data_IF_394480614877
#
_entry.id   IF_394480614877
#
_cell.length_a   1.000
_cell.length_b   1.000
_cell.length_c   1.000
_cell.angle_alpha   90.00
_cell.angle_beta   90.00
_cell.angle_gamma   90.00
#
_symmetry.space_group_name_H-M   'P 1'
#
loop_
_entity.id
_entity.type
_entity.pdbx_description
1 polymer ?
#
# COMPACT_ATOMS: atom_id res chain seq x y z
N UNK A 1 -41.01 -49.39 -8.15
CA UNK A 1 -42.19 -48.30 -8.25
C UNK A 1 -41.22 -48.08 -6.45
N UNK A 2 -41.08 -46.51 -6.47
CA UNK A 2 -40.50 -45.89 -5.38
C UNK A 2 -42.25 -45.22 -4.73
N UNK A 3 -42.10 -45.62 -3.20
CA UNK A 3 -43.35 -45.54 -2.71
C UNK A 3 -43.16 -43.45 -2.97
N UNK A 4 -45.11 -43.80 -3.38
CA UNK A 4 -45.22 -42.47 -3.49
C UNK A 4 -44.69 -40.73 -2.56
N UNK A 5 -44.77 -41.64 -1.16
CA UNK A 5 -44.37 -40.52 -0.42
C UNK A 5 -42.35 -39.81 -0.42
N UNK A 6 -41.69 -40.70 -1.14
CA UNK A 6 -40.73 -40.37 -1.26
C UNK A 6 -40.20 -39.77 -2.53
N UNK A 7 -41.17 -39.92 -3.58
CA UNK A 7 -41.04 -38.74 -4.52
C UNK A 7 -42.08 -37.83 -4.12
N UNK A 8 -42.85 -37.13 -3.58
CA UNK A 8 -43.47 -36.10 -2.95
C UNK A 8 -42.02 -35.38 -1.75
N UNK A 9 -41.10 -35.92 -1.01
CA UNK A 9 -40.52 -35.78 -0.31
C UNK A 9 -39.14 -34.70 -1.67
N UNK A 10 -39.03 -35.80 -2.57
CA UNK A 10 -37.73 -35.68 -3.31
C UNK A 10 -37.97 -34.52 -4.32
N UNK A 11 -39.69 -33.98 -4.43
CA UNK A 11 -40.15 -32.62 -5.42
C UNK A 11 -39.65 -31.89 -4.50
N UNK A 12 -40.17 -31.99 -2.95
CA UNK A 12 -40.29 -30.47 -1.54
C UNK A 12 -39.07 -30.66 -2.28
N UNK A 13 -37.72 -31.05 -1.90
CA UNK A 13 -36.31 -30.74 -1.64
C UNK A 13 -36.09 -30.41 -2.92
N UNK A 14 -35.93 -30.48 -4.18
CA UNK A 14 -35.81 -30.06 -5.48
C UNK A 14 -36.56 -28.64 -5.26
N UNK A 15 -37.78 -28.26 -4.95
CA UNK A 15 -38.02 -27.31 -4.90
C UNK A 15 -37.91 -25.73 -4.40
N UNK A 16 -37.24 -26.18 -2.36
CA UNK A 16 -36.69 -25.35 -1.98
C UNK A 16 -35.32 -25.06 -1.84
N UNK A 17 -34.96 -25.97 -2.88
CA UNK A 17 -33.13 -25.84 -3.30
C UNK A 17 -33.46 -24.47 -3.52
N UNK A 18 -34.08 -23.88 -4.75
CA UNK A 18 -33.28 -22.77 -5.74
C UNK A 18 -34.31 -21.72 -4.30
N UNK A 19 -35.12 -21.68 -3.43
CA UNK A 19 -35.51 -20.46 -2.86
C UNK A 19 -34.43 -20.22 -2.18
N UNK A 20 -33.67 -20.92 -1.40
CA UNK A 20 -32.78 -20.71 -0.24
C UNK A 20 -31.32 -20.14 -1.50
N UNK A 21 -31.02 -20.55 -2.48
CA UNK A 21 -30.58 -19.60 -3.02
C UNK A 21 -30.85 -18.40 -3.40
N UNK A 22 -32.19 -18.00 -3.26
CA UNK A 22 -32.87 -16.45 -3.15
C UNK A 22 -32.21 -15.51 -1.99
N UNK A 23 -32.27 -15.87 -0.76
CA UNK A 23 -31.83 -15.82 0.34
C UNK A 23 -30.16 -15.20 0.43
N UNK A 24 -29.59 -16.03 -0.07
CA UNK A 24 -28.15 -15.61 -0.18
C UNK A 24 -27.47 -14.53 -0.58
N UNK A 25 -28.21 -13.77 -1.11
CA UNK A 25 -28.23 -12.68 -1.94
C UNK A 25 -28.32 -11.26 -0.58
N UNK A 26 -27.02 -10.93 -0.11
CA UNK A 26 -27.32 -9.76 1.02
C UNK A 26 -26.22 -8.44 0.06
N UNK A 27 -27.06 -7.33 -0.39
CA UNK A 27 -27.12 -6.36 -1.39
C UNK A 27 -26.18 -5.58 -0.34
N UNK A 28 -25.67 -5.48 0.95
CA UNK A 28 -25.11 -4.64 1.35
C UNK A 28 -23.25 -4.02 0.38
N UNK A 29 -23.45 -3.08 0.09
CA UNK A 29 -22.13 -2.86 -0.11
C UNK A 29 -21.26 -2.35 1.06
N UNK A 30 -19.52 -2.88 1.05
CA UNK A 30 -19.56 -3.00 2.35
C UNK A 30 -18.47 -1.52 2.14
N UNK A 31 -19.16 -0.87 3.47
CA UNK A 31 -18.25 0.56 3.97
C UNK A 31 -16.44 0.29 3.22
N UNK A 32 -16.20 0.92 2.73
CA UNK A 32 -14.94 1.18 1.99
C UNK A 32 -13.98 1.94 3.02
N UNK A 33 -14.50 3.15 4.22
CA UNK A 33 -13.85 3.28 5.41
C UNK A 33 -13.82 2.25 6.27
N UNK A 34 -14.39 1.48 6.84
CA UNK A 34 -14.49 0.74 7.50
C UNK A 34 -13.34 -0.37 7.42
N UNK A 35 -13.65 -0.96 5.65
CA UNK A 35 -12.72 -2.01 5.22
C UNK A 35 -11.31 -1.42 5.25
N UNK A 36 -11.01 -0.32 4.64
CA UNK A 36 -9.33 0.19 4.98
C UNK A 36 -8.90 -0.06 6.56
N UNK A 37 -9.53 0.55 7.23
CA UNK A 37 -9.43 1.08 8.59
C UNK A 37 -9.30 -0.40 9.43
N UNK A 38 -9.95 -1.57 8.82
CA UNK A 38 -9.73 -3.27 9.86
C UNK A 38 -8.11 -3.28 8.67
N UNK A 39 -7.99 -3.34 7.56
CA UNK A 39 -7.06 -3.96 7.11
C UNK A 39 -5.20 -3.19 7.61
N UNK A 40 -5.84 -1.46 7.64
CA UNK A 40 -4.60 -0.87 8.60
C UNK A 40 -4.34 -1.72 10.09
N UNK A 41 -5.36 -1.73 10.82
CA UNK A 41 -5.28 -2.47 11.80
C UNK A 41 -4.75 -3.79 11.90
N UNK A 42 -5.20 -4.12 11.52
CA UNK A 42 -4.69 -5.80 10.69
C UNK A 42 -3.03 -5.89 10.43
N UNK A 43 -2.59 -4.99 9.96
CA UNK A 43 -1.53 -4.71 9.54
C UNK A 43 -0.39 -3.67 10.47
N UNK A 44 -1.10 -3.65 11.71
CA UNK A 44 -0.14 -3.27 12.80
C UNK A 44 0.05 -1.29 12.45
N UNK A 45 -0.82 -0.88 11.34
CA UNK A 45 -0.43 0.43 11.46
C UNK A 45 -0.47 1.86 12.29
N UNK A 46 -0.93 1.20 13.44
CA UNK A 46 -1.04 2.47 14.30
C UNK A 46 0.81 2.16 15.30
N UNK A 47 1.33 1.38 15.05
CA UNK A 47 2.53 1.14 15.56
C UNK A 47 3.63 2.07 14.26
N UNK A 48 3.32 2.34 13.31
CA UNK A 48 3.79 3.08 12.26
C UNK A 48 3.54 4.65 11.84
N UNK A 49 2.63 5.13 12.62
CA UNK A 49 2.18 5.99 12.74
C UNK A 49 3.35 7.23 12.60
N UNK A 50 4.16 6.99 13.85
CA UNK A 50 5.39 8.30 14.22
C UNK A 50 6.79 7.00 14.36
N UNK A 51 8.36 7.63 13.50
CA UNK A 51 9.01 6.54 13.90
C UNK A 51 10.10 7.41 12.76
N UNK A 52 11.15 7.07 12.83
CA UNK A 52 12.21 7.48 12.63
C UNK A 52 13.05 5.88 12.09
N UNK A 53 13.31 5.68 10.80
CA UNK A 53 14.06 4.49 10.01
C UNK A 53 15.45 4.73 9.32
N UNK A 54 16.49 4.23 9.66
CA UNK A 54 17.92 4.42 9.27
C UNK A 54 18.69 2.94 8.85
N UNK A 55 19.00 2.81 7.53
CA UNK A 55 19.18 1.76 6.76
C UNK A 55 20.18 2.32 5.77
N UNK A 56 20.74 0.83 5.02
CA UNK A 56 22.12 1.08 4.05
C UNK A 56 21.78 0.30 3.01
N UNK A 57 21.35 0.48 1.87
CA UNK A 57 20.81 -0.56 0.83
C UNK A 57 22.33 -0.25 -0.68
N UNK A 58 22.52 -0.63 -1.01
CA UNK A 58 23.17 -0.81 -2.53
C UNK A 58 24.42 0.32 -1.97
N UNK A 59 24.98 0.65 -1.13
CA UNK A 59 25.84 2.08 -1.00
C UNK A 59 25.53 2.81 -0.37
N UNK A 60 23.82 3.19 -0.66
CA UNK A 60 23.50 4.51 -0.29
C UNK A 60 23.18 4.51 1.28
N UNK A 61 22.65 5.63 1.76
CA UNK A 61 22.08 5.71 3.47
C UNK A 61 21.04 6.35 3.10
N UNK A 62 19.72 5.44 3.86
CA UNK A 62 18.39 5.88 3.59
C UNK A 62 17.93 6.45 4.92
N UNK A 63 16.90 7.50 5.09
CA UNK A 63 16.24 7.88 6.28
C UNK A 63 14.78 8.16 6.01
N UNK A 64 14.08 7.46 6.63
CA UNK A 64 12.52 7.37 6.75
C UNK A 64 12.30 8.13 7.81
N UNK A 65 11.31 9.14 7.69
CA UNK A 65 10.63 10.10 8.86
C UNK A 65 9.29 9.70 8.23
N UNK A 66 8.50 9.40 9.55
CA UNK A 66 7.06 9.20 9.33
C UNK A 66 6.03 10.72 10.64
N UNK A 67 5.38 10.92 10.64
CA UNK A 67 4.58 11.71 11.35
C UNK A 67 3.48 11.84 11.60
N UNK A 68 2.10 11.17 11.11
CA UNK A 68 0.80 11.02 11.23
C UNK A 68 0.94 10.97 9.29
N UNK A 69 0.48 11.95 8.87
CA UNK A 69 -0.10 11.77 7.27
C UNK A 69 1.45 12.41 6.74
N UNK A 70 2.46 13.15 7.55
CA UNK A 70 3.80 13.90 7.09
C UNK A 70 4.52 12.40 7.05
N UNK A 71 5.34 13.12 6.04
CA UNK A 71 6.66 12.39 6.17
C UNK A 71 7.99 12.60 4.95
N UNK A 72 8.80 12.06 5.09
CA UNK A 72 10.40 12.51 4.58
C UNK A 72 10.79 10.95 4.20
N UNK A 73 10.54 10.41 3.13
CA UNK A 73 11.97 9.55 2.80
C UNK A 73 13.88 10.52 1.61
N UNK A 74 14.49 9.88 2.37
CA UNK A 74 15.49 10.30 1.96
C UNK A 74 16.65 9.55 1.48
N UNK A 75 17.64 9.40 0.50
CA UNK A 75 18.82 8.93 0.61
C UNK A 75 19.94 9.96 0.28
N UNK A 76 21.21 9.24 0.73
CA UNK A 76 22.66 10.16 0.32
C UNK A 76 23.61 9.00 -0.15
N UNK A 77 23.79 9.34 -1.60
CA UNK A 77 25.06 9.00 -1.90
C UNK A 77 26.50 9.31 -2.68
N UNK A 78 27.23 8.42 -2.94
CA UNK A 78 28.19 9.12 -4.31
C UNK A 78 27.46 8.67 -5.72
N UNK A 79 27.99 9.68 -6.28
CA UNK A 79 27.13 9.98 -7.88
C UNK A 79 28.75 8.59 -8.22
N UNK A 80 29.33 8.53 -9.74
CA UNK A 80 29.99 8.15 -10.45
C UNK A 80 31.21 9.00 -10.39
N UNK A 81 31.34 10.18 -10.27
CA UNK A 81 32.09 11.42 -10.09
C UNK A 81 32.69 11.44 -9.18
N UNK A 82 32.00 10.79 -7.85
CA UNK A 82 31.82 11.28 -6.34
C UNK A 82 31.53 12.60 -5.66
N UNK A 83 30.25 13.27 -6.14
CA UNK A 83 29.79 14.42 -5.69
C UNK A 83 28.69 13.27 -5.08
N UNK A 84 28.26 14.15 -3.65
CA UNK A 84 27.21 13.85 -2.64
C UNK A 84 26.00 14.04 -3.69
N UNK A 85 25.33 13.15 -3.29
CA UNK A 85 24.02 13.57 -3.89
C UNK A 85 23.06 13.33 -2.52
N UNK A 86 22.23 14.50 -2.58
CA UNK A 86 21.11 13.92 -1.30
C UNK A 86 19.10 14.07 -2.12
N UNK A 87 18.55 13.22 -2.06
CA UNK A 87 17.41 12.99 -2.73
C UNK A 87 16.51 13.23 -1.57
N UNK A 88 15.63 14.00 -1.53
CA UNK A 88 14.44 14.12 -0.91
C UNK A 88 13.22 13.47 -1.49
N UNK A 89 12.32 12.32 -0.86
CA UNK A 89 10.79 12.84 -1.03
C UNK A 89 10.08 13.11 0.58
N UNK A 90 8.79 13.66 -0.02
CA UNK A 90 7.84 14.09 0.73
C UNK A 90 6.88 14.87 0.37
N UNK A 91 5.59 15.22 1.38
CA UNK A 91 4.10 15.39 0.76
C UNK A 91 4.45 16.53 -0.02
N UNK A 92 5.33 17.44 0.18
CA UNK A 92 5.15 18.49 -0.86
C UNK A 92 6.22 18.23 -2.52
N UNK A 93 6.52 17.09 -2.56
CA UNK A 93 7.06 16.30 -4.03
C UNK A 93 8.91 16.37 -3.58
N UNK A 94 9.66 16.29 -4.99
CA UNK A 94 10.97 15.57 -4.67
C UNK A 94 12.12 16.64 -4.95
N UNK A 95 13.27 16.51 -4.12
CA UNK A 95 14.20 17.55 -4.16
C UNK A 95 15.27 17.05 -4.09
N UNK A 96 16.34 17.35 -5.16
CA UNK A 96 17.86 16.67 -5.18
C UNK A 96 18.83 17.69 -5.07
N UNK A 97 19.90 17.38 -4.30
CA UNK A 97 21.02 18.40 -4.07
C UNK A 97 22.31 17.60 -4.24
N UNK A 98 23.16 18.50 -5.14
CA UNK A 98 24.68 17.85 -5.63
C UNK A 98 25.55 18.52 -4.72
N UNK A 99 26.14 17.98 -3.96
CA UNK A 99 27.07 19.22 -2.73
C UNK A 99 26.69 19.86 -2.20
N UNK A 100 24.76 19.79 -1.77
CA UNK A 100 23.94 20.93 -1.07
C UNK A 100 24.03 22.18 -2.00
N UNK A 101 24.59 21.86 -3.22
CA UNK A 101 23.27 22.43 -4.17
C UNK A 101 21.73 22.05 -5.11
N UNK A 102 21.12 22.68 -5.07
CA UNK A 102 19.82 21.94 -5.52
C UNK A 102 19.52 22.11 -6.95
N UNK A 103 19.57 20.62 -7.17
CA UNK A 103 19.32 20.38 -8.80
C UNK A 103 17.91 20.78 -9.51
N UNK A 104 18.25 21.33 -10.57
CA UNK A 104 17.12 21.83 -11.44
C UNK A 104 16.48 20.77 -12.71
N UNK A 105 15.63 20.02 -12.08
CA UNK A 105 15.04 18.82 -12.79
C UNK A 105 13.83 18.84 -13.59
N UNK A 106 13.97 17.93 -14.58
CA UNK A 106 12.90 18.15 -15.48
C UNK A 106 11.74 17.43 -14.67
N UNK A 107 10.02 17.53 -15.24
CA UNK A 107 8.93 17.16 -14.30
C UNK A 107 9.23 15.45 -14.54
N UNK A 108 9.76 15.03 -15.55
CA UNK A 108 9.76 13.61 -15.81
C UNK A 108 11.31 12.45 -14.76
N UNK A 109 11.95 13.19 -14.83
CA UNK A 109 13.32 13.17 -13.75
C UNK A 109 12.74 13.22 -12.73
N UNK A 110 11.51 14.17 -12.10
CA UNK A 110 11.04 14.03 -10.62
C UNK A 110 10.44 13.10 -10.42
N UNK A 111 9.37 12.52 -11.32
CA UNK A 111 8.60 11.69 -10.81
C UNK A 111 9.29 10.12 -10.86
N UNK A 112 10.22 10.19 -11.69
CA UNK A 112 11.14 8.85 -11.84
C UNK A 112 12.12 8.57 -10.45
N UNK A 113 12.71 9.75 -10.29
CA UNK A 113 13.75 9.57 -9.02
C UNK A 113 12.75 9.82 -7.73
N UNK A 114 11.61 10.25 -7.38
CA UNK A 114 10.82 10.44 -6.37
C UNK A 114 10.37 8.55 -6.18
N UNK A 115 10.14 7.76 -7.83
CA UNK A 115 9.66 6.50 -7.54
C UNK A 115 10.48 5.63 -6.88
N UNK A 116 11.57 5.76 -7.53
CA UNK A 116 12.79 5.13 -7.28
C UNK A 116 13.21 4.94 -5.51
N UNK A 117 13.26 6.25 -4.93
CA UNK A 117 13.55 6.28 -3.57
C UNK A 117 12.54 5.83 -2.96
N UNK A 118 11.25 5.75 -3.16
CA UNK A 118 9.86 5.33 -2.07
C UNK A 118 9.93 3.62 -2.24
N UNK A 119 10.08 3.62 -4.02
CA UNK A 119 10.25 1.45 -3.70
C UNK A 119 11.43 1.20 -2.69
N UNK A 120 12.57 1.90 -2.96
CA UNK A 120 13.70 1.22 -2.27
C UNK A 120 13.05 1.52 -0.39
N UNK A 121 12.77 2.10 -0.12
CA UNK A 121 12.12 2.55 1.03
C UNK A 121 10.93 1.41 1.43
N UNK A 122 10.25 1.21 0.54
CA UNK A 122 8.91 0.24 0.76
C UNK A 122 10.03 -1.52 0.80
N UNK A 123 10.75 -1.54 0.45
CA UNK A 123 11.36 -2.75 0.15
C UNK A 123 12.53 -3.01 1.38
N UNK A 124 12.49 -2.74 1.91
CA UNK A 124 13.87 -2.25 2.84
C UNK A 124 12.55 -2.90 4.80
#
# INVERSE_FOLDING_TARGET
MLPLRQIINQKIVLLLLPLLCLLACNPSKPDIEQLVQNALQAHGYAGYQQGLVSFRSGGSMYRVLRHHDAFVYSRTFQDASGQRVHDVVQNSGFTRTINDQQEQLSPEMTVEMSSSVAREVFLA
#
